data_IF_568363392804
#
_entry.id   IF_568363392804
#
_cell.length_a   1.000
_cell.length_b   1.000
_cell.length_c   1.000
_cell.angle_alpha   90.00
_cell.angle_beta   90.00
_cell.angle_gamma   90.00
#
_symmetry.space_group_name_H-M   'P 1'
#
loop_
_entity.id
_entity.type
_entity.pdbx_description
1 polymer ?
#
# COMPACT_ATOMS: atom_id res chain seq x y z
N UNK A 1 -13.29 3.88 -19.81
CA UNK A 1 -14.15 3.32 -20.23
C UNK A 1 -14.98 2.62 -19.72
N UNK A 2 -16.24 2.47 -19.66
CA UNK A 2 -17.00 1.39 -19.16
C UNK A 2 -17.27 0.23 -20.36
N UNK A 3 -16.93 -1.00 -20.00
CA UNK A 3 -16.59 -1.72 -20.69
C UNK A 3 -18.52 -2.59 -20.45
N UNK A 4 -19.37 -2.32 -21.36
CA UNK A 4 -20.58 -2.52 -21.46
C UNK A 4 -20.76 -4.30 -21.14
N UNK A 5 -19.96 -5.04 -20.37
CA UNK A 5 -20.66 -6.14 -20.36
C UNK A 5 -22.18 -6.52 -20.58
N UNK A 6 -22.17 -7.20 -21.67
CA UNK A 6 -23.29 -7.48 -22.10
C UNK A 6 -23.62 -9.01 -21.24
N UNK A 7 -23.83 -9.12 -20.09
CA UNK A 7 -24.51 -10.58 -19.39
C UNK A 7 -25.70 -11.08 -20.35
N UNK A 8 -26.39 -12.12 -19.53
CA UNK A 8 -27.29 -12.75 -20.10
C UNK A 8 -28.32 -12.26 -18.79
N UNK A 9 -29.52 -12.13 -18.71
CA UNK A 9 -30.78 -12.02 -18.00
C UNK A 9 -31.00 -12.05 -16.88
N UNK A 10 -30.68 -13.38 -16.94
CA UNK A 10 -30.91 -14.38 -15.79
C UNK A 10 -29.18 -13.96 -14.40
N UNK A 11 -28.58 -13.70 -15.49
CA UNK A 11 -27.02 -13.44 -14.59
C UNK A 11 -26.79 -11.70 -14.28
N UNK A 12 -27.40 -11.01 -15.23
CA UNK A 12 -28.31 -9.75 -14.25
C UNK A 12 -29.14 -9.68 -13.09
N UNK A 13 -30.01 -10.72 -12.99
CA UNK A 13 -30.96 -10.46 -12.08
C UNK A 13 -30.15 -11.42 -10.92
N UNK A 14 -29.05 -11.87 -11.08
CA UNK A 14 -28.20 -12.52 -9.81
C UNK A 14 -27.11 -11.30 -9.35
N UNK A 15 -26.92 -10.28 -10.11
CA UNK A 15 -25.82 -9.30 -9.66
C UNK A 15 -26.54 -8.77 -9.00
N UNK A 16 -27.53 -8.30 -9.42
CA UNK A 16 -28.89 -7.08 -8.76
C UNK A 16 -29.56 -8.03 -7.51
N UNK A 17 -29.56 -8.73 -7.37
CA UNK A 17 -30.00 -10.17 -6.02
C UNK A 17 -28.14 -10.06 -5.24
N UNK A 18 -27.22 -9.18 -5.46
CA UNK A 18 -25.87 -9.36 -4.74
C UNK A 18 -26.03 -8.13 -4.52
N UNK A 19 -25.80 -6.69 -5.05
CA UNK A 19 -25.84 -5.59 -5.02
C UNK A 19 -27.30 -5.58 -3.84
N UNK A 20 -28.53 -6.10 -4.01
CA UNK A 20 -29.39 -5.95 -2.94
C UNK A 20 -29.20 -6.53 -1.60
N UNK A 21 -28.48 -7.05 -1.78
CA UNK A 21 -28.12 -7.96 -0.20
C UNK A 21 -26.85 -7.62 0.83
N UNK A 22 -25.92 -7.05 -0.23
CA UNK A 22 -25.03 -6.35 0.49
C UNK A 22 -24.97 -4.37 0.83
N UNK A 23 -26.45 -4.28 0.06
CA UNK A 23 -26.58 -2.56 -0.24
C UNK A 23 -26.73 -1.83 0.84
N UNK A 24 -26.91 -2.21 2.95
CA UNK A 24 -26.23 -1.89 3.68
C UNK A 24 -25.57 -1.88 4.63
N UNK A 25 -24.81 -3.57 4.24
CA UNK A 25 -24.32 -4.27 4.98
C UNK A 25 -22.67 -5.04 4.67
N UNK A 26 -21.48 -5.19 5.13
CA UNK A 26 -20.59 -5.74 4.12
C UNK A 26 -21.00 -6.91 4.73
N UNK A 27 -19.79 -8.08 4.24
CA UNK A 27 -19.78 -9.54 4.33
C UNK A 27 -19.64 -9.82 5.67
N UNK A 28 -18.63 -9.24 6.65
CA UNK A 28 -18.30 -9.41 7.71
C UNK A 28 -19.70 -9.14 9.02
N UNK A 29 -20.81 -8.25 8.62
CA UNK A 29 -22.21 -7.66 8.99
C UNK A 29 -22.36 -9.41 9.23
N UNK A 30 -23.31 -9.96 7.97
CA UNK A 30 -23.97 -10.64 7.44
C UNK A 30 -23.44 -12.04 7.78
N UNK A 31 -22.27 -12.18 8.32
CA UNK A 31 -21.20 -13.82 8.61
C UNK A 31 -21.57 -13.55 10.05
N UNK A 32 -21.56 -12.72 10.78
CA UNK A 32 -21.54 -12.53 12.02
C UNK A 32 -23.15 -12.48 12.65
N UNK A 33 -24.68 -12.02 11.29
CA UNK A 33 -25.82 -11.94 12.10
C UNK A 33 -25.88 -13.55 11.69
N UNK A 34 -25.96 -14.30 10.79
CA UNK A 34 -25.61 -15.93 10.38
C UNK A 34 -25.07 -16.93 11.69
N UNK A 35 -24.09 -16.59 11.97
CA UNK A 35 -23.43 -16.87 12.75
C UNK A 35 -24.15 -17.01 14.46
N UNK A 36 -25.36 -15.62 14.40
CA UNK A 36 -25.86 -15.20 16.16
C UNK A 36 -27.49 -16.22 15.53
N UNK A 37 -27.73 -16.61 14.25
CA UNK A 37 -28.93 -16.83 13.43
C UNK A 37 -28.59 -18.82 14.37
N UNK A 38 -27.26 -19.27 14.26
CA UNK A 38 -27.18 -20.50 14.44
C UNK A 38 -27.12 -20.62 16.12
N UNK A 39 -26.55 -19.92 16.81
CA UNK A 39 -25.87 -19.67 18.43
C UNK A 39 -26.69 -18.42 18.66
N UNK A 40 -27.75 -18.68 18.92
CA UNK A 40 -28.29 -17.06 19.70
C UNK A 40 -27.04 -16.24 21.25
N UNK A 41 -26.86 -15.35 20.94
CA UNK A 41 -26.14 -15.10 21.88
C UNK A 41 -26.89 -14.91 23.67
N UNK A 42 -26.44 -15.10 24.32
CA UNK A 42 -27.62 -14.77 26.18
C UNK A 42 -27.44 -13.70 26.23
N UNK A 43 -26.78 -12.66 25.99
CA UNK A 43 -26.98 -10.93 26.40
C UNK A 43 -27.77 -10.19 25.84
N UNK A 44 -27.30 -8.74 26.63
CA UNK A 44 -28.02 -7.53 26.07
C UNK A 44 -27.99 -7.51 24.68
N UNK A 45 -27.01 -7.29 24.01
CA UNK A 45 -26.33 -6.48 22.59
C UNK A 45 -26.48 -7.55 21.81
N UNK A 46 -27.52 -8.36 22.07
CA UNK A 46 -27.83 -9.41 21.18
C UNK A 46 -28.38 -9.44 19.64
N UNK A 47 -27.96 -9.36 18.46
CA UNK A 47 -28.65 -10.12 17.38
C UNK A 47 -29.63 -11.16 16.89
N UNK A 48 -29.73 -12.00 17.73
CA UNK A 48 -30.73 -12.81 18.00
C UNK A 48 -32.22 -12.79 17.59
N UNK A 49 -32.19 -14.39 16.75
CA UNK A 49 -33.98 -14.27 16.05
C UNK A 49 -34.91 -13.63 16.95
N UNK A 50 -34.72 -14.00 17.96
CA UNK A 50 -35.54 -13.97 18.99
C UNK A 50 -36.04 -12.16 19.64
N UNK A 51 -34.85 -11.64 19.73
CA UNK A 51 -35.00 -9.74 19.66
C UNK A 51 -35.04 -9.20 18.59
N UNK A 52 -34.80 -9.56 17.45
CA UNK A 52 -35.09 -9.34 16.07
C UNK A 52 -35.57 -9.59 14.92
N UNK A 53 -36.59 -10.47 14.99
CA UNK A 53 -37.52 -11.33 14.21
C UNK A 53 -37.45 -11.02 12.93
N UNK A 54 -38.19 -9.17 12.99
CA UNK A 54 -38.10 -8.68 11.24
C UNK A 54 -36.86 -8.62 10.63
N UNK A 55 -35.57 -8.51 11.71
CA UNK A 55 -34.16 -8.15 10.76
C UNK A 55 -33.76 -9.84 10.18
N UNK A 56 -34.15 -10.93 11.34
CA UNK A 56 -33.87 -12.37 10.62
C UNK A 56 -35.15 -12.46 9.57
N UNK A 57 -36.69 -12.54 9.24
CA UNK A 57 -37.21 -12.50 8.08
C UNK A 57 -36.90 -11.57 6.50
N UNK A 58 -36.10 -10.23 7.09
CA UNK A 58 -35.44 -9.53 5.55
C UNK A 58 -34.40 -10.56 5.10
N UNK A 59 -33.56 -11.16 6.87
CA UNK A 59 -32.56 -11.51 5.88
C UNK A 59 -32.71 -12.95 5.19
N UNK A 60 -33.53 -13.23 5.67
CA UNK A 60 -34.02 -15.13 4.53
C UNK A 60 -34.54 -14.45 3.41
N UNK A 61 -35.57 -13.44 3.40
CA UNK A 61 -36.26 -12.60 2.43
C UNK A 61 -34.99 -12.76 1.13
N UNK A 62 -33.93 -12.21 1.11
CA UNK A 62 -32.88 -11.31 0.62
C UNK A 62 -31.85 -12.86 0.34
N UNK A 63 -31.49 -13.83 1.39
CA UNK A 63 -30.47 -15.03 1.31
C UNK A 63 -31.57 -15.74 0.14
N UNK A 64 -32.27 -15.88 0.48
CA UNK A 64 -33.15 -17.20 -0.63
C UNK A 64 -33.18 -16.71 -2.02
N UNK A 65 -33.19 -15.62 -2.58
CA UNK A 65 -33.22 -15.54 -3.94
C UNK A 65 -31.74 -15.04 -4.49
N UNK A 66 -30.37 -15.09 -3.49
CA UNK A 66 -29.04 -15.25 -4.00
C UNK A 66 -28.98 -16.79 -4.23
N UNK A 67 -29.19 -17.52 -3.19
CA UNK A 67 -29.38 -19.34 -3.55
C UNK A 67 -29.79 -19.52 -4.81
N UNK A 68 -31.38 -19.34 -4.90
CA UNK A 68 -31.87 -19.36 -6.30
C UNK A 68 -31.62 -19.15 -7.08
N UNK A 69 -31.03 -17.87 -7.31
CA UNK A 69 -29.99 -17.01 -8.52
C UNK A 69 -28.60 -18.23 -8.97
N UNK A 70 -28.13 -18.24 -7.55
CA UNK A 70 -26.73 -19.55 -7.64
C UNK A 70 -27.09 -20.35 -8.53
N UNK A 71 -27.95 -20.84 -7.57
CA UNK A 71 -28.42 -22.49 -8.39
C UNK A 71 -28.57 -22.23 -9.81
N UNK A 72 -29.77 -21.58 -10.43
CA UNK A 72 -30.10 -21.64 -11.42
C UNK A 72 -28.97 -21.03 -12.62
N UNK A 73 -27.74 -20.06 -12.32
CA UNK A 73 -26.85 -20.09 -12.90
C UNK A 73 -25.63 -20.35 -13.11
N UNK A 74 -24.98 -21.53 -11.81
CA UNK A 74 -24.09 -22.15 -11.96
C UNK A 74 -24.38 -23.93 -12.19
N UNK A 75 -25.81 -24.17 -12.38
CA UNK A 75 -26.18 -25.94 -12.15
C UNK A 75 -26.96 -25.78 -13.34
N UNK A 76 -27.82 -24.83 -13.61
CA UNK A 76 -29.44 -25.18 -14.55
C UNK A 76 -29.11 -24.74 -15.85
N UNK A 77 -28.40 -24.06 -15.73
CA UNK A 77 -28.29 -22.78 -17.23
C UNK A 77 -27.60 -23.13 -17.72
N UNK A 78 -27.20 -22.66 -19.48
CA UNK A 78 -25.88 -22.80 -20.14
C UNK A 78 -25.03 -21.60 -19.37
N UNK A 79 -23.58 -21.84 -19.36
CA UNK A 79 -22.60 -21.11 -18.17
C UNK A 79 -22.65 -19.66 -19.22
N UNK A 80 -22.99 -18.72 -18.87
CA UNK A 80 -22.25 -17.25 -19.00
C UNK A 80 -20.91 -17.17 -19.05
N UNK A 81 -20.36 -17.37 -20.29
CA UNK A 81 -18.78 -17.50 -20.62
C UNK A 81 -18.81 -16.03 -19.80
N UNK A 82 -18.85 -14.84 -20.51
CA UNK A 82 -18.51 -13.70 -20.03
C UNK A 82 -18.43 -12.83 -18.88
N UNK A 83 -19.74 -13.33 -18.31
CA UNK A 83 -19.39 -13.38 -16.74
C UNK A 83 -18.48 -14.04 -16.10
N UNK A 84 -18.51 -15.64 -16.04
CA UNK A 84 -17.38 -16.46 -15.61
C UNK A 84 -15.72 -15.99 -15.95
N UNK A 85 -15.89 -15.51 -16.90
CA UNK A 85 -14.16 -14.55 -17.36
C UNK A 85 -14.35 -13.38 -16.69
N UNK A 86 -15.59 -12.53 -16.27
CA UNK A 86 -15.15 -11.35 -15.27
C UNK A 86 -15.24 -11.38 -13.79
N UNK A 87 -15.86 -12.68 -13.94
CA UNK A 87 -15.18 -12.47 -12.12
C UNK A 87 -14.43 -13.77 -11.94
N UNK A 88 -13.31 -14.33 -13.19
CA UNK A 88 -11.73 -14.64 -12.31
C UNK A 88 -10.99 -13.73 -12.44
N UNK A 89 -9.97 -14.32 -11.60
CA UNK A 89 -8.84 -13.87 -11.44
C UNK A 89 -7.88 -14.81 -11.45
N UNK A 90 -6.39 -14.07 -12.21
CA UNK A 90 -5.09 -14.89 -12.06
C UNK A 90 -4.61 -14.32 -10.58
N UNK A 91 -3.60 -15.22 -10.58
CA UNK A 91 -2.78 -15.40 -9.42
C UNK A 91 -2.25 -14.04 -8.37
N UNK A 92 -1.87 -12.94 -9.34
CA UNK A 92 -1.40 -11.78 -9.09
C UNK A 92 -2.99 -10.88 -8.97
N UNK A 93 -4.17 -11.17 -9.50
CA UNK A 93 -4.87 -10.88 -8.79
C UNK A 93 -5.82 -11.50 -7.87
N UNK A 94 -5.68 -11.90 -7.40
CA UNK A 94 -5.51 -12.51 -6.04
C UNK A 94 -4.71 -11.98 -5.08
N UNK A 95 -3.89 -11.95 -4.97
CA UNK A 95 -2.82 -11.35 -4.15
C UNK A 95 -2.93 -9.97 -4.08
N UNK A 96 -2.86 -9.44 -5.34
CA UNK A 96 -3.99 -7.68 -5.12
C UNK A 96 -4.87 -7.63 -3.97
N UNK A 97 -6.07 -8.46 -4.27
CA UNK A 97 -7.24 -8.33 -3.49
C UNK A 97 -7.09 -8.70 -2.12
N UNK A 98 -6.18 -9.85 -1.34
CA UNK A 98 -5.58 -9.59 0.23
C UNK A 98 -5.32 -8.02 0.61
N UNK A 99 -4.87 -7.41 -0.12
CA UNK A 99 -4.18 -6.02 -0.07
C UNK A 99 -5.47 -4.94 -0.10
N UNK A 100 -6.16 -5.49 -1.06
CA UNK A 100 -7.37 -3.76 -1.18
C UNK A 100 -8.56 -4.02 -1.15
N UNK A 101 -9.10 -4.75 -0.62
CA UNK A 101 -10.33 -5.89 -0.17
C UNK A 101 -10.15 -5.13 1.53
N UNK A 102 -11.27 -4.36 1.82
CA UNK A 102 -11.60 -4.23 3.66
C UNK A 102 -11.85 -5.68 3.84
N UNK A 103 -12.48 -6.92 3.50
CA UNK A 103 -12.31 -8.01 3.54
C UNK A 103 -12.00 -8.77 2.75
N UNK A 104 -10.86 -9.51 2.75
CA UNK A 104 -10.81 -10.66 2.09
C UNK A 104 -11.75 -12.13 2.85
N UNK A 105 -11.92 -12.66 1.42
CA UNK A 105 -12.86 -14.21 2.19
C UNK A 105 -11.63 -15.03 2.61
N UNK A 106 -12.48 -16.07 3.91
CA UNK A 106 -11.23 -16.33 4.60
C UNK A 106 -11.52 -17.84 4.48
N UNK A 107 -12.76 -18.51 4.01
CA UNK A 107 -13.29 -19.80 3.46
C UNK A 107 -13.52 -20.05 2.39
N UNK A 108 -13.12 -19.45 1.53
CA UNK A 108 -12.30 -19.94 -0.21
C UNK A 108 -11.34 -20.80 -0.22
N UNK A 109 -10.86 -21.59 -0.57
CA UNK A 109 -9.47 -22.17 -0.84
C UNK A 109 -8.85 -21.46 -2.17
N UNK A 110 -7.61 -20.78 -2.47
CA UNK A 110 -6.80 -20.21 -3.39
C UNK A 110 -7.98 -20.47 -4.67
N UNK A 111 -8.14 -21.69 -5.16
CA UNK A 111 -9.09 -21.83 -6.49
C UNK A 111 -10.52 -21.48 -6.29
N UNK A 112 -10.95 -21.41 -5.23
CA UNK A 112 -12.22 -20.70 -5.33
C UNK A 112 -11.94 -19.25 -5.43
N UNK A 113 -11.24 -18.54 -5.00
CA UNK A 113 -10.42 -16.96 -4.91
C UNK A 113 -10.54 -16.88 -6.03
N UNK A 114 -9.93 -17.65 -6.84
CA UNK A 114 -8.93 -17.37 -8.82
C UNK A 114 -10.68 -17.60 -9.01
N UNK A 115 -11.46 -18.37 -9.09
CA UNK A 115 -12.81 -18.93 -9.68
C UNK A 115 -13.76 -19.43 -8.50
N UNK A 116 -14.69 -18.25 -8.27
CA UNK A 116 -15.68 -18.03 -7.51
C UNK A 116 -16.80 -19.60 -7.69
N UNK A 117 -16.79 -19.38 -9.27
CA UNK A 117 -17.73 -20.96 -9.71
C UNK A 117 -17.48 -21.97 -9.08
N UNK A 118 -16.42 -22.32 -8.77
CA UNK A 118 -16.19 -23.54 -7.83
C UNK A 118 -16.66 -23.33 -6.85
N UNK A 119 -16.90 -22.39 -5.97
CA UNK A 119 -17.54 -22.72 -4.56
C UNK A 119 -18.98 -22.76 -5.03
N UNK A 120 -19.62 -22.30 -6.12
CA UNK A 120 -20.97 -22.68 -5.92
C UNK A 120 -21.37 -24.15 -6.66
N UNK A 121 -20.66 -24.55 -7.76
CA UNK A 121 -20.78 -26.02 -8.29
C UNK A 121 -20.36 -27.00 -6.94
N UNK A 122 -19.23 -26.84 -6.48
CA UNK A 122 -19.27 -27.62 -4.67
C UNK A 122 -20.32 -27.80 -4.49
N UNK A 123 -20.85 -26.74 -3.81
CA UNK A 123 -22.46 -26.34 -2.93
C UNK A 123 -23.45 -27.32 -3.73
N UNK A 124 -23.43 -27.17 -5.10
CA UNK A 124 -24.63 -27.84 -6.05
C UNK A 124 -24.28 -29.24 -6.43
N UNK A 125 -23.16 -30.14 -6.22
CA UNK A 125 -22.40 -31.63 -6.22
C UNK A 125 -23.18 -32.00 -5.65
N UNK A 126 -23.65 -31.48 -3.91
CA UNK A 126 -23.85 -32.96 -3.19
C UNK A 126 -25.09 -32.31 -2.76
N UNK A 127 -25.57 -31.03 -3.10
CA UNK A 127 -27.18 -31.18 -2.72
C UNK A 127 -28.60 -30.65 -3.65
N UNK A 128 -29.51 -31.32 -3.35
CA UNK A 128 -30.47 -30.35 -4.54
C UNK A 128 -31.24 -28.98 -3.45
N UNK A 129 -31.32 -28.39 -4.52
CA UNK A 129 -32.21 -27.02 -4.40
C UNK A 129 -33.11 -26.83 -3.72
N UNK A 130 -34.33 -27.74 -3.46
CA UNK A 130 -35.14 -27.76 -2.88
C UNK A 130 -35.04 -28.17 -1.15
N UNK A 131 -34.49 -28.95 -1.43
CA UNK A 131 -33.70 -29.20 0.07
C UNK A 131 -32.87 -27.99 1.17
N UNK A 132 -32.43 -27.33 0.17
CA UNK A 132 -31.66 -26.44 0.53
C UNK A 132 -32.98 -25.06 1.66
N UNK A 133 -33.97 -25.05 0.18
CA UNK A 133 -34.95 -23.97 0.87
C UNK A 133 -36.22 -24.36 1.59
N UNK A 134 -36.18 -26.00 1.81
CA UNK A 134 -36.67 -26.29 2.96
C UNK A 134 -36.19 -26.03 3.85
N UNK A 135 -35.13 -26.68 4.48
CA UNK A 135 -33.83 -26.29 5.18
C UNK A 135 -33.71 -24.72 5.62
N UNK A 136 -33.57 -24.25 5.09
CA UNK A 136 -33.44 -22.87 5.10
C UNK A 136 -34.97 -22.32 5.90
N UNK A 137 -36.12 -22.55 5.20
CA UNK A 137 -37.17 -22.10 6.21
C UNK A 137 -37.70 -22.87 6.93
N UNK A 138 -37.38 -24.09 7.57
CA UNK A 138 -37.28 -24.80 8.50
C UNK A 138 -36.51 -24.01 9.95
N UNK A 139 -35.60 -23.77 9.33
CA UNK A 139 -34.46 -23.13 10.28
C UNK A 139 -34.97 -21.75 10.72
N UNK A 140 -36.03 -20.88 9.56
CA UNK A 140 -36.15 -19.63 9.96
C UNK A 140 -37.63 -19.95 11.03
N UNK A 141 -38.10 -20.82 10.81
CA UNK A 141 -39.24 -21.47 11.46
C UNK A 141 -39.01 -21.17 13.26
N UNK A 142 -38.10 -22.30 13.34
CA UNK A 142 -37.80 -23.34 14.26
C UNK A 142 -36.86 -21.50 15.15
N UNK A 143 -35.84 -20.80 14.43
CA UNK A 143 -35.68 -19.45 15.08
C UNK A 143 -37.09 -18.46 15.60
N UNK A 144 -37.89 -18.66 14.79
CA UNK A 144 -38.78 -17.40 15.30
C UNK A 144 -39.47 -18.10 16.48
N UNK A 145 -39.91 -19.61 16.26
CA UNK A 145 -40.63 -20.05 17.40
C UNK A 145 -39.77 -20.09 18.41
N UNK A 146 -38.60 -19.56 18.82
CA UNK A 146 -37.42 -19.83 19.80
C UNK A 146 -37.23 -21.15 19.96
N UNK A 147 -37.20 -22.21 19.06
CA UNK A 147 -36.87 -23.99 18.82
C UNK A 147 -35.51 -24.39 18.76
N UNK A 148 -34.60 -23.23 18.90
CA UNK A 148 -33.13 -24.02 18.66
C UNK A 148 -32.71 -24.54 19.54
N UNK A 149 -32.41 -25.87 19.52
CA UNK A 149 -31.39 -26.26 20.15
C UNK A 149 -30.97 -27.69 20.23
N UNK A 150 -30.06 -27.89 20.64
CA UNK A 150 -28.38 -28.77 20.15
C UNK A 150 -28.82 -30.01 18.74
N UNK A 151 -30.02 -30.20 18.53
CA UNK A 151 -30.32 -31.26 18.09
C UNK A 151 -30.54 -30.56 16.33
N UNK A 152 -30.66 -29.05 16.74
CA UNK A 152 -30.87 -27.95 15.49
C UNK A 152 -29.26 -27.84 14.33
N UNK A 153 -28.20 -27.94 15.56
CA UNK A 153 -27.23 -27.38 15.27
C UNK A 153 -26.37 -28.41 14.77
N UNK A 154 -26.73 -29.42 14.71
CA UNK A 154 -26.22 -31.02 13.38
C UNK A 154 -26.94 -30.89 12.61
N UNK A 155 -28.50 -30.54 12.80
CA UNK A 155 -29.34 -30.69 10.97
C UNK A 155 -28.63 -29.71 9.98
N UNK A 156 -28.81 -28.56 10.82
CA UNK A 156 -28.15 -27.42 9.92
C UNK A 156 -26.51 -27.07 9.50
N UNK A 157 -25.13 -27.64 10.03
CA UNK A 157 -24.57 -27.59 10.37
C UNK A 157 -23.77 -27.21 8.57
N UNK A 158 -24.43 -28.43 7.90
CA UNK A 158 -23.78 -28.10 6.38
C UNK A 158 -24.11 -27.18 5.77
N UNK A 159 -25.80 -27.00 5.96
CA UNK A 159 -26.00 -25.36 5.48
C UNK A 159 -25.83 -23.96 5.92
N UNK A 160 -25.49 -24.35 6.84
CA UNK A 160 -24.59 -23.01 7.79
C UNK A 160 -23.30 -22.86 7.00
N UNK A 161 -22.38 -24.08 6.86
CA UNK A 161 -20.77 -23.67 6.58
C UNK A 161 -20.91 -23.63 4.83
N UNK A 162 -21.69 -24.08 4.41
CA UNK A 162 -21.87 -23.89 2.85
C UNK A 162 -22.70 -22.20 2.96
N UNK A 163 -23.25 -21.85 3.62
CA UNK A 163 -24.26 -20.48 3.51
C UNK A 163 -23.13 -19.43 3.44
N UNK A 164 -22.48 -19.49 4.25
CA UNK A 164 -20.83 -18.59 5.15
C UNK A 164 -20.26 -19.14 3.44
N UNK A 165 -19.56 -20.15 3.20
CA UNK A 165 -18.67 -19.76 1.84
C UNK A 165 -19.61 -19.30 0.62
N UNK A 166 -21.09 -19.50 0.36
CA UNK A 166 -21.58 -18.76 -0.77
C UNK A 166 -21.43 -17.02 0.03
N UNK A 167 -22.14 -16.90 0.65
CA UNK A 167 -21.71 -15.22 0.88
C UNK A 167 -20.38 -14.60 0.76
N UNK A 168 -19.20 -15.75 1.32
CA UNK A 168 -17.90 -14.76 0.73
C UNK A 168 -17.78 -15.14 -0.85
N UNK A 169 -18.20 -15.69 -1.31
CA UNK A 169 -18.24 -16.22 -3.16
C UNK A 169 -18.85 -14.78 -3.71
N UNK A 170 -20.60 -14.59 -3.43
CA UNK A 170 -21.18 -13.60 -3.68
C UNK A 170 -20.52 -12.33 -3.05
N UNK A 171 -19.80 -12.08 -1.82
CA UNK A 171 -19.12 -10.94 -1.46
C UNK A 171 -17.91 -10.57 -2.51
N UNK A 172 -17.32 -11.92 -2.97
CA UNK A 172 -15.87 -11.57 -4.44
C UNK A 172 -16.35 -11.18 -5.61
N UNK A 173 -17.63 -11.72 -5.81
CA UNK A 173 -18.26 -11.31 -7.06
C UNK A 173 -18.63 -9.96 -6.85
N UNK A 174 -19.34 -9.29 -5.94
CA UNK A 174 -19.61 -7.98 -5.47
C UNK A 174 -18.50 -7.18 -5.65
N UNK A 175 -17.75 -7.30 -5.01
CA UNK A 175 -15.95 -6.67 -5.06
C UNK A 175 -15.53 -6.69 -6.54
N UNK A 176 -15.46 -7.86 -7.38
CA UNK A 176 -15.02 -7.83 -8.87
C UNK A 176 -15.88 -7.26 -9.79
N UNK A 177 -17.42 -6.95 -9.77
CA UNK A 177 -18.06 -6.95 -11.11
C UNK A 177 -19.01 -5.45 -10.41
N UNK A 178 -19.58 -5.38 -9.15
CA UNK A 178 -20.51 -4.18 -9.09
C UNK A 178 -19.28 -3.12 -8.21
N UNK A 179 -18.64 -3.28 -7.21
CA UNK A 179 -18.32 -1.78 -6.60
C UNK A 179 -16.99 -1.85 -7.34
N UNK A 180 -16.61 -2.95 -8.13
CA UNK A 180 -14.95 -3.04 -9.10
C UNK A 180 -13.68 -2.62 -7.76
N UNK A 181 -13.67 -2.81 -6.93
CA UNK A 181 -12.61 -2.99 -5.71
C UNK A 181 -11.63 -3.85 -5.64
N UNK A 182 -11.82 -4.85 -6.58
CA UNK A 182 -10.82 -5.64 -6.89
C UNK A 182 -9.81 -5.03 -7.90
N UNK A 183 -10.64 -4.58 -8.91
CA UNK A 183 -10.16 -3.42 -9.92
C UNK A 183 -9.85 -2.13 -9.73
N UNK A 184 -10.01 -1.74 -8.57
CA UNK A 184 -9.31 -0.54 -8.21
C UNK A 184 -8.01 -0.76 -8.13
N UNK A 185 -7.37 0.01 -9.01
CA UNK A 185 -5.74 0.33 -9.47
C UNK A 185 -5.24 0.32 -8.15
N UNK A 186 -4.40 -0.61 -8.22
CA UNK A 186 -3.15 0.62 -6.84
C UNK A 186 -2.41 1.98 -7.52
N UNK A 187 -2.64 1.64 -8.65
CA UNK A 187 -2.05 2.86 -9.44
C UNK A 187 -2.58 4.34 -8.93
N UNK A 188 -4.01 4.10 -8.39
CA UNK A 188 -4.19 5.49 -7.90
C UNK A 188 -3.39 6.06 -7.19
N UNK A 189 -2.18 5.33 -6.19
CA UNK A 189 -1.13 5.55 -5.22
C UNK A 189 0.31 5.02 -5.85
N UNK A 190 0.00 3.94 -7.11
CA UNK A 190 1.26 3.12 -7.58
C UNK A 190 1.75 4.31 -8.60
N UNK A 191 0.77 4.52 -9.63
CA UNK A 191 1.31 5.76 -11.02
C UNK A 191 1.23 7.01 -10.05
N UNK A 192 1.52 7.44 -8.50
CA UNK A 192 2.41 8.37 -8.48
C UNK A 192 3.45 7.85 -7.92
N UNK A 193 3.80 6.28 -8.67
CA UNK A 193 5.75 6.10 -8.32
C UNK A 193 6.23 5.90 -9.56
N UNK A 194 5.45 6.78 -10.89
CA UNK A 194 6.49 7.18 -11.95
C UNK A 194 7.39 8.33 -11.75
N UNK A 195 8.58 8.40 -11.94
CA UNK A 195 10.03 8.93 -11.66
C UNK A 195 9.22 10.83 -11.62
N UNK A 196 8.22 11.21 -12.27
CA UNK A 196 7.69 12.62 -12.31
C UNK A 196 6.85 12.89 -11.19
N UNK A 197 5.88 11.92 -11.13
CA UNK A 197 4.62 12.00 -10.05
C UNK A 197 4.62 11.17 -8.56
N UNK A 198 6.27 10.76 -8.49
CA UNK A 198 6.49 10.70 -7.06
C UNK A 198 7.08 11.83 -6.23
N UNK A 199 7.24 12.80 -7.17
CA UNK A 199 8.01 13.64 -6.16
C UNK A 199 6.92 14.89 -5.52
N UNK A 200 6.99 14.87 -4.23
CA UNK A 200 5.82 15.01 -3.45
C UNK A 200 6.04 16.65 -3.69
N UNK A 201 7.10 17.18 -4.41
CA UNK A 201 6.80 19.20 -4.84
C UNK A 201 7.45 18.83 -6.31
N UNK A 202 7.18 18.83 -7.71
CA UNK A 202 7.46 18.76 -8.76
C UNK A 202 9.22 20.22 -8.38
N UNK A 203 9.98 19.90 -9.03
CA UNK A 203 11.11 21.03 -8.66
C UNK A 203 10.58 22.45 -9.88
N UNK A 204 10.72 23.40 -8.85
CA UNK A 204 9.98 24.50 -9.27
C UNK A 204 11.20 24.89 -10.85
N UNK A 205 10.32 25.63 -11.93
CA UNK A 205 11.58 26.06 -13.08
C UNK A 205 12.73 26.61 -12.94
N UNK A 206 13.21 27.52 -12.00
CA UNK A 206 13.99 27.97 -11.55
C UNK A 206 15.42 26.84 -10.81
N UNK A 207 14.59 25.42 -10.06
CA UNK A 207 15.47 24.20 -9.86
C UNK A 207 15.82 23.66 -10.66
N UNK A 208 15.09 23.49 -11.71
CA UNK A 208 15.34 22.57 -13.20
C UNK A 208 16.75 23.06 -13.72
N UNK A 209 16.42 24.69 -13.71
CA UNK A 209 17.42 25.29 -14.23
C UNK A 209 19.00 25.21 -13.73
N UNK A 210 18.60 25.03 -12.44
CA UNK A 210 19.90 24.85 -11.51
C UNK A 210 19.46 23.74 -10.01
N UNK A 211 20.01 22.96 -10.44
CA UNK A 211 19.51 21.95 -9.55
C UNK A 211 20.25 21.36 -8.20
N UNK A 212 21.47 22.87 -8.35
CA UNK A 212 22.57 22.93 -7.21
C UNK A 212 22.03 23.42 -6.23
N UNK A 213 21.14 24.72 -6.56
CA UNK A 213 19.91 25.19 -5.33
C UNK A 213 19.67 24.70 -4.25
N UNK A 214 18.92 23.39 -4.83
CA UNK A 214 18.33 22.28 -4.16
C UNK A 214 19.68 21.77 -2.83
N UNK A 215 20.58 21.44 -3.16
CA UNK A 215 21.70 20.88 -2.72
C UNK A 215 22.07 22.29 -1.59
N UNK A 216 22.74 23.73 -2.39
CA UNK A 216 22.48 24.32 -1.06
C UNK A 216 21.56 25.13 -0.22
N UNK A 217 20.04 24.97 -0.54
CA UNK A 217 18.74 25.06 0.30
C UNK A 217 19.14 23.30 1.19
N UNK A 218 19.43 22.66 0.85
CA UNK A 218 19.18 21.57 2.16
C UNK A 218 20.51 21.67 3.39
N UNK A 219 21.68 22.02 2.44
CA UNK A 219 22.63 22.65 3.69
C UNK A 219 22.55 24.11 4.32
N UNK A 220 21.84 24.66 4.16
CA UNK A 220 21.23 25.96 4.83
C UNK A 220 20.28 25.64 6.13
N UNK A 221 19.73 24.57 5.57
CA UNK A 221 18.68 24.28 7.26
C UNK A 221 19.79 23.38 8.34
N UNK A 222 20.51 22.88 7.84
CA UNK A 222 21.63 21.99 9.06
C UNK A 222 23.15 22.15 8.63
N UNK A 223 23.87 21.64 9.57
CA UNK A 223 25.03 21.15 8.90
C UNK A 223 25.43 19.73 8.68
N UNK A 224 26.39 19.20 8.36
CA UNK A 224 26.28 17.90 7.51
C UNK A 224 26.45 17.03 8.63
N UNK A 225 26.69 17.29 9.76
CA UNK A 225 26.88 16.29 11.03
C UNK A 225 24.95 16.36 11.68
N UNK A 226 24.37 17.06 11.53
CA UNK A 226 22.93 17.81 11.87
C UNK A 226 22.34 16.61 10.76
N UNK A 227 21.99 17.03 9.98
CA UNK A 227 21.63 15.93 8.48
C UNK A 227 22.25 14.42 8.92
N UNK A 228 23.27 14.29 9.15
CA UNK A 228 23.29 12.56 9.24
C UNK A 228 22.75 11.97 10.46
N UNK A 229 22.50 12.71 11.52
CA UNK A 229 21.53 12.72 13.11
C UNK A 229 20.36 12.76 13.00
N UNK A 230 19.83 13.58 12.15
CA UNK A 230 18.26 13.06 11.49
C UNK A 230 18.40 12.02 10.82
N UNK A 231 18.78 12.05 9.65
CA UNK A 231 18.86 10.39 9.03
C UNK A 231 18.99 9.19 10.45
N UNK A 232 19.43 8.87 10.60
CA UNK A 232 20.06 7.99 11.95
C UNK A 232 19.06 7.58 12.51
N UNK A 233 18.30 8.89 13.22
CA UNK A 233 16.98 9.25 14.11
C UNK A 233 15.61 8.51 13.17
N UNK A 234 15.87 8.80 12.23
CA UNK A 234 14.56 8.60 10.79
C UNK A 234 14.97 6.66 11.29
N UNK A 235 15.74 6.24 10.25
CA UNK A 235 16.34 4.77 10.34
C UNK A 235 16.22 4.12 11.75
N UNK A 236 16.18 4.26 13.34
CA UNK A 236 16.43 4.39 14.29
C UNK A 236 14.56 4.16 14.53
N UNK A 237 13.61 4.89 13.74
CA UNK A 237 12.35 4.98 14.20
C UNK A 237 11.53 4.30 13.05
N UNK A 238 11.80 4.22 11.75
CA UNK A 238 11.42 3.16 11.28
C UNK A 238 11.99 1.49 11.64
N UNK A 239 12.82 1.12 12.47
CA UNK A 239 13.34 0.26 12.71
C UNK A 239 12.58 -0.56 14.30
N UNK A 240 12.15 1.12 14.80
CA UNK A 240 10.96 0.23 15.98
C UNK A 240 9.72 -0.14 15.85
N UNK A 241 9.21 -0.84 16.78
CA UNK A 241 7.85 -1.35 16.85
C UNK A 241 7.66 -0.59 17.97
N UNK A 242 6.16 -0.23 17.79
CA UNK A 242 5.24 -0.02 19.22
C UNK A 242 5.87 1.46 19.00
N UNK A 243 6.73 2.26 18.51
CA UNK A 243 7.07 3.75 18.96
C UNK A 243 6.73 4.39 17.40
N UNK A 244 6.19 5.75 17.81
CA UNK A 244 5.57 6.05 16.69
C UNK A 244 6.44 8.09 16.89
N UNK A 245 6.85 8.51 15.99
CA UNK A 245 7.79 9.88 16.19
C UNK A 245 6.36 10.95 16.83
N UNK A 246 6.74 11.33 17.84
CA UNK A 246 5.67 13.20 17.36
C UNK A 246 5.32 13.95 16.72
N UNK A 247 7.31 14.38 15.69
CA UNK A 247 7.09 15.09 15.26
C UNK A 247 7.12 15.05 13.57
N UNK A 248 5.92 14.40 13.43
CA UNK A 248 5.63 13.78 11.69
C UNK A 248 5.98 14.60 11.22
N UNK A 249 5.41 15.90 11.07
CA UNK A 249 6.01 17.22 10.11
C UNK A 249 7.05 17.20 9.75
N UNK A 250 8.32 17.00 10.71
CA UNK A 250 9.51 17.05 10.43
C UNK A 250 9.95 16.23 9.51
N UNK A 251 9.80 14.87 9.79
CA UNK A 251 9.67 13.61 8.90
C UNK A 251 9.29 13.84 7.69
N UNK A 252 8.22 14.12 7.86
CA UNK A 252 7.53 14.43 6.26
C UNK A 252 8.42 15.58 5.27
N UNK A 253 8.67 16.78 6.20
CA UNK A 253 9.39 17.76 5.48
C UNK A 253 11.03 17.21 4.83
N UNK A 254 11.69 16.33 6.20
CA UNK A 254 13.01 15.82 5.55
C UNK A 254 12.75 14.65 4.26
N UNK A 255 11.39 13.90 4.24
CA UNK A 255 11.36 12.96 3.10
C UNK A 255 11.46 13.75 2.00
N UNK A 256 10.43 15.06 1.66
CA UNK A 256 10.22 16.03 0.69
C UNK A 256 11.41 16.32 0.53
N UNK A 257 12.77 16.82 1.47
CA UNK A 257 13.68 17.15 0.97
C UNK A 257 14.91 16.06 0.33
N UNK A 258 15.39 14.89 0.67
CA UNK A 258 15.60 13.90 0.61
C UNK A 258 15.22 13.23 -1.08
N UNK A 259 13.82 13.41 -1.36
CA UNK A 259 13.43 13.36 -2.58
C UNK A 259 13.89 14.17 -3.91
N UNK A 260 13.96 15.74 -3.05
CA UNK A 260 14.59 16.98 -4.24
C UNK A 260 16.03 16.92 -4.38
N UNK A 261 16.51 16.61 -3.31
CA UNK A 261 18.34 15.78 -4.12
C UNK A 261 18.18 15.02 -4.63
N UNK A 262 17.35 13.84 -4.44
CA UNK A 262 17.07 12.92 -5.68
C UNK A 262 17.18 13.26 -6.82
N UNK A 263 16.19 14.31 -7.28
CA UNK A 263 16.24 14.91 -8.62
C UNK A 263 17.26 15.86 -8.75
N UNK A 264 17.36 16.54 -8.01
CA UNK A 264 18.66 17.27 -7.98
C UNK A 264 20.13 16.21 -8.82
N UNK A 265 20.39 15.31 -8.31
CA UNK A 265 21.33 14.51 -8.38
C UNK A 265 21.30 13.65 -9.93
N UNK A 266 20.31 13.52 -10.30
CA UNK A 266 19.99 12.70 -11.45
C UNK A 266 19.82 13.68 -12.52
N UNK A 267 19.51 15.23 -12.10
CA UNK A 267 19.16 16.37 -13.58
C UNK A 267 21.21 16.61 -13.50
N UNK A 268 21.36 16.99 -12.34
CA UNK A 268 23.27 16.98 -12.27
C UNK A 268 24.10 16.06 -12.95
N UNK A 269 23.85 14.87 -13.07
CA UNK A 269 24.07 13.06 -13.73
C UNK A 269 23.75 13.17 -15.22
N UNK A 270 22.46 13.48 -15.42
CA UNK A 270 21.71 13.18 -16.90
C UNK A 270 22.76 14.61 -17.68
N UNK A 271 22.47 15.70 -16.85
CA UNK A 271 23.19 17.10 -17.80
C UNK A 271 24.53 17.17 -17.74
N UNK A 272 25.64 15.96 -17.29
CA UNK A 272 26.37 16.23 -17.12
C UNK A 272 27.05 17.71 -16.20
N UNK A 273 26.27 18.63 -15.72
CA UNK A 273 26.64 19.31 -14.74
C UNK A 273 27.65 19.55 -13.91
N UNK A 274 28.34 20.57 -13.47
CA UNK A 274 29.44 21.16 -12.44
C UNK A 274 29.17 22.48 -12.06
N UNK A 275 29.53 22.23 -10.41
CA UNK A 275 29.14 23.19 -9.92
C UNK A 275 29.86 24.39 -10.17
N UNK A 276 29.10 25.34 -10.43
CA UNK A 276 29.86 26.83 -10.53
C UNK A 276 30.02 28.00 -9.63
N UNK A 277 29.17 27.81 -8.52
CA UNK A 277 28.75 28.67 -7.27
C UNK A 277 30.28 29.58 -6.31
N UNK A 278 29.82 30.00 -5.93
CA UNK A 278 30.90 30.79 -5.01
C UNK A 278 31.06 29.96 -3.78
N UNK A 279 32.33 29.20 -3.23
CA UNK A 279 32.62 28.37 -2.36
C UNK A 279 31.12 29.04 -0.87
N UNK A 280 30.41 28.14 -0.76
CA UNK A 280 29.33 28.35 0.11
C UNK A 280 29.46 29.24 1.24
N UNK A 281 29.67 30.35 1.57
CA UNK A 281 30.06 30.83 2.92
C UNK A 281 29.23 31.10 3.85
N UNK A 282 28.04 30.76 3.60
CA UNK A 282 26.40 31.03 4.18
C UNK A 282 26.14 29.69 5.24
N UNK A 283 27.23 29.56 5.73
CA UNK A 283 26.90 28.74 6.81
C UNK A 283 26.88 29.23 8.61
N UNK A 284 25.98 29.10 8.67
CA UNK A 284 25.76 29.99 10.54
C UNK A 284 26.72 30.51 11.10
N UNK A 285 27.35 31.86 10.75
CA UNK A 285 28.18 32.64 11.24
C UNK A 285 29.07 31.63 12.04
N UNK A 286 30.35 31.33 11.87
CA UNK A 286 32.05 31.08 11.95
C UNK A 286 32.52 32.02 12.05
N UNK A 287 32.28 33.20 13.02
CA UNK A 287 32.68 34.02 13.76
C UNK A 287 32.60 33.83 15.33
N UNK A 288 33.87 32.82 15.28
CA UNK A 288 35.07 33.38 16.40
C UNK A 288 35.97 32.20 15.99
N UNK A 289 36.37 31.43 15.46
CA UNK A 289 37.02 30.71 15.35
C UNK A 289 37.98 30.59 13.92
N UNK A 290 37.75 30.96 13.39
CA UNK A 290 39.22 31.54 12.46
C UNK A 290 40.21 32.54 12.61
N UNK A 291 40.64 31.91 14.16
CA UNK A 291 41.93 32.48 14.62
C UNK A 291 42.56 30.89 15.41
N UNK A 292 42.60 30.48 14.26
CA UNK A 292 43.73 29.00 14.82
C UNK A 292 43.75 28.21 13.87
N UNK A 293 44.64 27.88 12.93
CA UNK A 293 44.66 26.52 11.65
C UNK A 293 44.14 25.45 12.45
N UNK A 294 42.94 24.32 12.05
CA UNK A 294 42.98 23.40 11.81
C UNK A 294 42.05 22.78 11.26
N UNK A 295 42.00 22.00 10.62
CA UNK A 295 41.13 20.76 9.67
C UNK A 295 39.81 20.19 10.03
N UNK A 296 38.91 20.86 10.76
CA UNK A 296 37.45 20.31 11.40
C UNK A 296 36.49 20.24 10.55
N UNK A 297 36.35 20.45 8.98
CA UNK A 297 35.23 20.31 8.86
C UNK A 297 35.02 19.23 7.45
N UNK A 298 36.51 18.69 7.40
CA UNK A 298 36.68 17.44 6.21
C UNK A 298 36.44 16.15 7.31
N UNK A 299 36.53 16.40 9.03
CA UNK A 299 36.58 15.88 9.98
C UNK A 299 34.81 15.04 9.91
N UNK A 300 33.80 15.49 9.06
CA UNK A 300 32.18 15.11 9.09
C UNK A 300 32.30 14.09 7.82
N UNK A 301 33.16 14.27 6.72
CA UNK A 301 32.98 13.04 5.56
C UNK A 301 33.40 12.00 6.12
N UNK A 302 32.83 10.52 6.19
CA UNK A 302 33.61 9.51 6.86
C UNK A 302 32.95 8.02 5.85
N UNK A 303 31.60 8.36 5.54
CA UNK A 303 31.45 6.98 4.38
C UNK A 303 31.62 7.34 3.31
N UNK A 304 32.46 8.37 2.67
CA UNK A 304 32.48 8.42 1.11
C UNK A 304 33.91 8.01 1.06
N UNK A 305 34.28 7.06 -0.23
CA UNK A 305 35.50 6.58 -0.09
C UNK A 305 36.63 7.50 -0.84
N UNK A 306 38.01 7.39 -0.28
CA UNK A 306 38.93 8.58 -0.43
C UNK A 306 38.74 9.30 -2.42
N UNK A 307 38.64 7.88 -3.11
CA UNK A 307 38.18 8.66 -4.76
C UNK A 307 37.35 9.54 -4.48
N UNK A 308 36.33 9.38 -4.19
CA UNK A 308 34.72 9.71 -4.22
C UNK A 308 35.10 11.39 -3.67
N UNK A 309 35.87 10.98 -2.39
CA UNK A 309 36.05 12.59 -1.58
C UNK A 309 36.92 13.34 -2.72
N UNK A 310 37.84 13.21 -3.27
CA UNK A 310 38.62 13.43 -4.59
C UNK A 310 38.18 14.31 -5.27
N UNK A 311 37.05 13.27 -6.15
CA UNK A 311 35.99 13.82 -7.47
C UNK A 311 35.16 12.97 -7.33
N UNK A 312 33.76 14.04 -6.12
CA UNK A 312 32.46 13.58 -6.21
C UNK A 312 31.40 13.07 -7.31
N UNK A 313 31.93 13.62 -8.24
CA UNK A 313 31.34 13.75 -9.33
C UNK A 313 31.29 11.89 -9.94
N UNK A 314 32.32 11.20 -9.78
CA UNK A 314 32.58 10.11 -9.89
C UNK A 314 31.41 9.16 -9.27
N UNK A 315 31.39 9.52 -8.02
CA UNK A 315 30.23 8.87 -7.09
C UNK A 315 28.62 9.11 -8.21
N UNK A 316 28.78 10.51 -7.92
CA UNK A 316 27.11 10.88 -8.37
C UNK A 316 26.43 10.47 -9.73
N UNK A 317 27.36 10.35 -10.65
CA UNK A 317 27.35 9.67 -12.12
C UNK A 317 26.93 8.06 -12.15
N UNK A 318 28.04 7.26 -10.84
CA UNK A 318 27.20 5.94 -10.64
C UNK A 318 26.85 5.81 -9.85
N UNK A 319 26.18 6.75 -8.91
CA UNK A 319 24.75 6.42 -8.21
C UNK A 319 23.37 7.01 -8.68
N UNK A 320 23.51 8.45 -9.32
CA UNK A 320 22.28 8.52 -9.90
C UNK A 320 21.55 7.89 -11.27
N UNK A 321 21.24 7.04 -10.98
CA UNK A 321 20.66 6.43 -11.80
C UNK A 321 19.14 5.75 -11.70
N UNK A 322 18.37 5.28 -13.13
CA UNK A 322 16.75 5.72 -12.41
C UNK A 322 16.29 4.56 -11.76
N UNK A 323 16.96 3.69 -12.10
CA UNK A 323 16.56 2.05 -11.09
C UNK A 323 16.80 2.20 -9.72
N UNK A 324 18.34 3.21 -9.22
CA UNK A 324 18.92 2.84 -7.73
C UNK A 324 17.89 4.16 -7.10
N UNK A 325 17.37 5.21 -7.76
CA UNK A 325 16.57 6.11 -7.34
C UNK A 325 15.03 6.13 -7.28
N UNK A 326 14.57 5.10 -7.69
CA UNK A 326 13.53 4.11 -7.80
C UNK A 326 13.14 3.41 -6.40
N UNK A 327 14.17 2.58 -6.52
CA UNK A 327 14.67 1.75 -5.18
C UNK A 327 15.02 2.88 -3.66
N UNK A 328 15.73 3.79 -3.58
CA UNK A 328 15.64 4.66 -2.95
C UNK A 328 14.67 5.29 -1.88
N UNK A 329 13.70 5.81 -3.35
CA UNK A 329 12.57 6.38 -3.10
C UNK A 329 11.91 5.62 -2.31
N UNK A 330 11.41 4.56 -3.02
CA UNK A 330 10.80 3.77 -2.37
C UNK A 330 10.63 3.31 -1.13
N UNK A 331 12.16 2.83 -0.12
CA UNK A 331 12.47 2.60 1.12
C UNK A 331 12.46 3.79 1.42
N UNK A 332 12.07 4.92 1.15
CA UNK A 332 12.41 6.19 1.89
C UNK A 332 10.72 6.45 2.13
N UNK A 333 9.91 6.20 1.45
CA UNK A 333 8.22 5.82 1.66
C UNK A 333 8.17 5.44 2.68
N UNK A 334 8.45 3.66 2.99
CA UNK A 334 8.33 2.94 3.73
C UNK A 334 9.21 3.14 4.98
N UNK A 335 10.29 3.73 5.21
CA UNK A 335 10.57 4.43 6.22
C UNK A 335 9.69 5.09 6.73
N UNK A 336 9.01 6.56 6.30
CA UNK A 336 8.18 7.38 6.61
C UNK A 336 6.70 6.59 7.22
N UNK A 337 6.31 5.98 6.19
CA UNK A 337 5.31 5.02 7.06
C UNK A 337 5.58 4.54 8.32
N UNK A 338 6.63 3.35 7.96
CA UNK A 338 6.89 2.90 9.50
C UNK A 338 7.34 3.59 10.59
N UNK A 339 7.39 4.81 10.41
CA UNK A 339 8.32 5.76 11.70
C UNK A 339 6.86 6.65 12.00
N UNK A 340 5.65 6.71 11.44
CA UNK A 340 4.18 7.01 11.59
C UNK A 340 3.33 6.10 12.26
N UNK A 341 3.80 4.60 12.37
CA UNK A 341 2.94 3.96 13.03
C UNK A 341 3.35 3.07 13.82
N UNK A 342 2.43 2.76 14.69
CA UNK A 342 2.78 1.44 16.11
C UNK A 342 2.79 0.43 15.41
N UNK A 343 2.43 -0.13 14.40
CA UNK A 343 1.71 -1.35 14.21
C UNK A 343 2.76 -1.94 12.75
N UNK A 344 3.58 -1.31 12.22
CA UNK A 344 4.69 -1.26 11.27
C UNK A 344 6.43 -1.45 11.51
N UNK A 345 7.00 -2.08 10.84
CA UNK A 345 8.35 -1.71 10.65
C UNK A 345 9.21 -2.08 9.77
N UNK A 346 10.28 -1.52 9.50
CA UNK A 346 10.94 -1.52 8.16
C UNK A 346 11.80 -3.01 8.09
N UNK A 347 12.06 -3.92 9.43
CA UNK A 347 12.81 -4.77 9.78
C UNK A 347 12.34 -6.18 8.90
N UNK A 348 11.67 -6.49 8.34
CA UNK A 348 11.07 -7.37 7.57
C UNK A 348 11.47 -6.92 5.60
N UNK A 349 11.49 -5.85 5.63
CA UNK A 349 12.21 -5.61 4.37
C UNK A 349 13.25 -6.21 3.84
N UNK A 350 13.77 -6.43 2.46
CA UNK A 350 14.92 -6.63 2.36
C UNK A 350 15.85 -5.70 2.43
N UNK A 351 17.42 -6.21 2.73
CA UNK A 351 18.41 -5.41 3.58
C UNK A 351 18.97 -4.37 2.33
N UNK A 352 18.07 -4.28 1.11
CA UNK A 352 18.57 -2.78 0.44
C UNK A 352 17.78 -1.65 0.66
N UNK A 353 16.73 -2.12 1.65
CA UNK A 353 16.16 -0.96 1.82
C UNK A 353 16.11 -0.67 3.93
N UNK A 354 17.40 -1.59 4.37
CA UNK A 354 17.89 -1.39 5.87
C UNK A 354 19.09 -0.24 5.68
N UNK A 355 19.83 -1.48 6.52
CA UNK A 355 21.44 -0.22 6.81
C UNK A 355 21.78 -0.04 5.19
N UNK A 356 21.59 -0.78 3.64
CA UNK A 356 22.31 -0.45 2.85
C UNK A 356 21.94 0.93 1.91
N UNK A 357 20.65 1.32 1.96
CA UNK A 357 19.80 2.53 2.01
C UNK A 357 20.39 3.70 2.94
N UNK A 358 20.64 3.46 4.32
CA UNK A 358 20.62 4.06 5.44
C UNK A 358 22.74 4.79 4.57
N UNK A 359 23.14 3.81 4.14
CA UNK A 359 24.22 3.75 3.90
C UNK A 359 24.70 4.75 2.85
N UNK A 360 23.79 4.14 1.66
CA UNK A 360 23.31 5.08 0.38
C UNK A 360 23.09 6.27 0.52
N UNK A 361 22.49 6.53 0.93
CA UNK A 361 22.16 7.88 1.49
C UNK A 361 22.76 9.12 2.45
N UNK A 362 23.72 8.49 3.35
CA UNK A 362 24.92 9.15 3.94
C UNK A 362 25.71 9.26 2.90
N UNK A 363 26.44 8.24 1.52
CA UNK A 363 27.36 8.83 0.84
C UNK A 363 26.92 9.89 0.56
N UNK A 364 25.43 9.85 -0.19
CA UNK A 364 24.92 10.91 -1.36
C UNK A 364 25.12 12.66 -0.63
N UNK A 365 24.91 12.81 0.91
CA UNK A 365 24.83 13.45 1.63
C UNK A 365 26.47 14.27 1.59
N UNK A 366 27.35 13.47 1.91
CA UNK A 366 28.50 13.88 1.85
C UNK A 366 29.27 14.06 0.17
N UNK A 367 29.13 13.35 -0.17
CA UNK A 367 29.18 13.70 -2.05
C UNK A 367 28.72 14.78 -2.40
N UNK A 368 27.07 15.18 -1.47
CA UNK A 368 26.87 16.43 -2.38
C UNK A 368 27.06 17.40 -1.55
N UNK A 369 27.51 17.36 0.18
CA UNK A 369 28.45 18.77 0.93
C UNK A 369 30.14 18.79 0.35
N UNK A 370 30.79 17.78 -0.26
CA UNK A 370 32.14 17.86 -0.76
C UNK A 370 31.79 18.63 -2.21
N UNK A 371 30.91 18.52 -2.93
CA UNK A 371 30.61 19.13 -4.43
C UNK A 371 30.32 20.77 -3.79
N UNK A 372 29.52 21.05 -3.24
CA UNK A 372 29.22 22.43 -2.89
C UNK A 372 30.62 23.15 -2.24
N UNK A 373 31.39 22.54 -1.25
CA UNK A 373 32.51 23.40 -0.67
C UNK A 373 33.62 23.10 -0.99
N UNK A 374 33.68 22.50 -2.18
CA UNK A 374 34.99 22.46 -3.14
C UNK A 374 34.95 22.52 -4.63
N UNK A 375 34.29 23.80 -4.88
CA UNK A 375 34.07 24.42 -6.45
C UNK A 375 35.64 24.10 -7.38
N UNK A 376 34.87 23.37 -8.60
CA UNK A 376 36.21 23.23 -9.22
C UNK A 376 36.90 24.17 -9.50
N UNK A 377 38.10 24.61 -9.69
CA UNK A 377 38.69 25.66 -10.28
C UNK A 377 38.59 25.83 -11.63
N UNK A 378 38.16 27.03 -12.42
CA UNK A 378 38.37 27.05 -13.74
C UNK A 378 39.48 26.61 -14.11
N UNK A 379 40.03 26.19 -15.29
CA UNK A 379 41.31 26.30 -16.15
C UNK A 379 41.61 27.80 -16.33
N UNK A 380 41.06 29.01 -16.11
CA UNK A 380 41.52 29.98 -15.99
C UNK A 380 42.29 30.79 -14.74
N UNK A 381 42.49 29.94 -13.28
CA UNK A 381 43.01 30.75 -12.36
C UNK A 381 44.43 30.16 -12.41
N UNK A 382 44.71 28.46 -12.76
CA UNK A 382 46.32 28.43 -12.81
C UNK A 382 46.85 29.14 -13.88
N UNK A 383 46.79 30.33 -14.26
CA UNK A 383 47.79 31.18 -14.69
C UNK A 383 47.89 32.31 -14.00
N UNK A 384 47.29 32.44 -13.22
CA UNK A 384 47.66 33.68 -12.17
C UNK A 384 48.72 33.20 -10.95
N UNK A 385 48.63 31.70 -10.71
CA UNK A 385 49.33 30.98 -9.24
C UNK A 385 50.89 31.04 -10.09
N UNK A 386 51.18 31.38 -10.71
CA UNK A 386 52.56 31.35 -11.83
C UNK A 386 53.32 32.11 -11.70
N UNK A 387 52.41 33.83 -11.59
CA UNK A 387 52.74 35.52 -11.88
C UNK A 387 52.97 35.67 -10.81
N UNK A 388 53.65 35.51 -9.50
CA UNK A 388 53.87 36.48 -8.48
C UNK A 388 55.32 35.68 -8.04
#
# INVERSE_FOLDING_TARGET
>A
MEENLNFKKETMAFIGAIESFFSTNGVSYHLNFLKNWLIPPQNEFDFSPQKHPAQLLVFYEKLVPLFDYSDLIFNHIETDTAFVKAIEADECGVERETVLLDYCPKLLSHGEMQNPKLTFLDIFLFFQSDTYKLVYKEWLLAALENNLDLDWDQYVAAFYENTKKMLEACWLIHERIITRNSFKSIDRYYHMAIFESTSPLALEPELLDDPFKVIEFFFSLDNLRGHKAYLKNWYKAALAEEQCVSDVADYFFLYNQFTKLFNAGYLITAKNLTYQGVSFGGLPAITDQFVNGDSKELCEVNTLGAAHMANPYLFVRSFFIPEKIKQLRLGLLEWLYAAFSTKSSIKLLDKEFLFEQYEAMMMMMEAFFVMISKPVLSESDERDYYAE
#
